data_IF_489039974979
#
_entry.id   IF_489039974979
#
_cell.length_a   1.000
_cell.length_b   1.000
_cell.length_c   1.000
_cell.angle_alpha   90.00
_cell.angle_beta   90.00
_cell.angle_gamma   90.00
#
_symmetry.space_group_name_H-M   'P 1'
#
loop_
_entity.id
_entity.type
_entity.pdbx_description
1 polymer ?
#
# COMPACT_ATOMS: atom_id res chain seq x y z
N UNK A 1 -11.22 -15.08 6.87
CA UNK A 1 -11.98 -15.69 5.70
C UNK A 1 -11.81 -14.42 4.60
N UNK A 2 -11.80 -14.85 3.46
CA UNK A 2 -11.67 -14.25 2.48
C UNK A 2 -12.94 -13.96 1.13
N UNK A 3 -13.03 -13.39 1.34
CA UNK A 3 -14.41 -12.82 0.60
C UNK A 3 -13.85 -12.18 -0.73
N UNK A 4 -14.79 -12.81 -1.42
CA UNK A 4 -14.54 -12.25 -3.32
C UNK A 4 -14.69 -10.96 -3.45
N UNK A 5 -14.29 -10.39 -4.16
CA UNK A 5 -15.10 -8.67 -4.39
C UNK A 5 -16.31 -8.54 -5.07
N UNK A 6 -16.77 -9.68 -6.30
CA UNK A 6 -17.60 -9.67 -6.82
C UNK A 6 -18.26 -8.90 -7.94
N UNK A 7 -17.59 -8.05 -7.87
CA UNK A 7 -18.30 -6.94 -9.52
C UNK A 7 -16.56 -6.46 -9.68
N UNK A 8 -17.23 -6.01 -10.83
CA UNK A 8 -15.84 -4.99 -11.68
C UNK A 8 -14.63 -6.11 -12.57
N UNK A 9 -13.51 -5.56 -12.88
CA UNK A 9 -12.62 -6.56 -13.54
C UNK A 9 -12.16 -7.05 -12.24
N UNK A 10 -12.25 -7.22 -11.76
CA UNK A 10 -11.35 -7.96 -10.24
C UNK A 10 -12.75 -8.61 -9.47
N UNK A 11 -13.85 -8.96 -9.96
CA UNK A 11 -15.25 -9.81 -9.51
C UNK A 11 -14.43 -10.93 -8.51
N UNK A 12 -13.57 -11.55 -9.73
CA UNK A 12 -13.52 -13.62 -8.87
C UNK A 12 -11.97 -13.79 -7.82
N UNK A 13 -11.71 -12.17 -7.38
CA UNK A 13 -10.56 -12.06 -6.81
C UNK A 13 -10.95 -11.53 -5.49
N UNK A 14 -10.16 -11.95 -4.31
CA UNK A 14 -10.54 -11.41 -3.13
C UNK A 14 -10.03 -10.27 -2.68
N UNK A 15 -10.63 -9.36 -1.56
CA UNK A 15 -10.19 -8.03 -1.71
C UNK A 15 -9.40 -7.72 -1.12
N UNK A 16 -8.11 -9.00 -0.45
CA UNK A 16 -6.72 -8.64 0.20
C UNK A 16 -6.01 -8.79 -0.77
N UNK A 17 -6.47 -9.66 -2.04
CA UNK A 17 -5.72 -9.76 -3.43
C UNK A 17 -5.07 -7.99 -3.97
N UNK A 18 -6.43 -7.42 -3.91
CA UNK A 18 -6.47 -5.89 -4.41
C UNK A 18 -5.00 -5.14 -4.19
N UNK A 19 -4.88 -5.11 -2.82
CA UNK A 19 -3.42 -4.42 -1.64
C UNK A 19 -2.14 -4.90 -2.61
N UNK A 20 -2.31 -6.07 -2.79
CA UNK A 20 -0.60 -6.37 -3.02
C UNK A 20 -0.55 -6.65 -4.58
N UNK A 21 -1.89 -6.16 -5.66
CA UNK A 21 -1.52 -6.41 -6.62
C UNK A 21 -2.17 -5.52 -7.44
N UNK A 22 -3.22 -4.79 -7.13
CA UNK A 22 -3.30 -3.52 -7.92
C UNK A 22 -4.32 -2.88 -6.51
N UNK A 23 -3.21 -1.77 -5.89
CA UNK A 23 -3.75 -1.17 -4.92
C UNK A 23 -4.80 0.08 -5.33
N UNK A 24 -3.78 0.49 -6.77
CA UNK A 24 -5.13 2.30 -7.24
C UNK A 24 -6.31 1.30 -7.54
N UNK A 25 -6.51 -0.20 -7.23
CA UNK A 25 -7.71 -0.17 -8.02
C UNK A 25 -8.91 0.03 -6.29
N UNK A 26 -8.21 -0.23 -5.36
CA UNK A 26 -9.22 0.00 -4.33
C UNK A 26 -9.31 1.46 -4.07
N UNK A 27 -8.34 2.41 -4.38
CA UNK A 27 -8.59 3.96 -3.85
C UNK A 27 -9.31 4.13 -5.39
N UNK A 28 -9.38 4.30 -6.24
CA UNK A 28 -10.29 3.75 -7.21
C UNK A 28 -11.72 3.51 -7.17
N UNK A 29 -11.82 2.54 -6.39
CA UNK A 29 -13.78 1.62 -5.79
C UNK A 29 -13.77 3.01 -5.20
N UNK A 30 -13.23 3.65 -4.16
CA UNK A 30 -13.62 4.37 -3.06
C UNK A 30 -14.00 5.90 -3.27
N UNK A 31 -12.91 6.45 -4.75
CA UNK A 31 -13.03 7.71 -5.41
C UNK A 31 -14.50 7.39 -6.25
N UNK A 32 -15.06 6.57 -6.49
CA UNK A 32 -16.05 6.72 -7.87
C UNK A 32 -16.97 5.94 -6.84
N UNK A 33 -16.88 5.65 -6.01
CA UNK A 33 -18.29 5.16 -4.84
C UNK A 33 -18.11 3.51 -5.14
N UNK A 34 -17.92 2.95 -5.64
CA UNK A 34 -17.97 1.52 -6.38
C UNK A 34 -17.54 0.74 -5.19
N UNK A 35 -17.25 1.01 -4.29
CA UNK A 35 -17.13 -0.18 -2.61
C UNK A 35 -18.67 -0.18 -2.06
N UNK A 36 -19.73 1.12 -2.83
CA UNK A 36 -21.49 0.34 -1.95
C UNK A 36 -22.18 -0.64 -3.11
N UNK A 37 -21.12 -1.70 -3.67
CA UNK A 37 -21.64 -3.08 -3.84
C UNK A 37 -21.00 -3.95 -3.02
N UNK A 38 -20.21 -3.91 -1.91
CA UNK A 38 -19.83 -4.99 -1.31
C UNK A 38 -21.10 -4.46 -0.04
N UNK A 39 -21.38 -5.70 0.39
CA UNK A 39 -22.40 -5.70 1.81
C UNK A 39 -21.92 -6.83 2.27
N UNK A 40 -22.52 -6.46 3.97
CA UNK A 40 -22.44 -7.51 5.07
C UNK A 40 -21.12 -8.24 5.26
N UNK A 41 -20.85 -8.69 5.52
CA UNK A 41 -19.29 -9.72 6.13
C UNK A 41 -18.11 -8.68 5.11
N UNK A 42 -18.35 -8.75 3.74
CA UNK A 42 -17.49 -8.34 2.86
C UNK A 42 -17.04 -6.85 2.90
N UNK A 43 -18.47 -6.26 3.37
CA UNK A 43 -18.24 -4.86 3.28
C UNK A 43 -16.92 -4.26 4.92
N UNK A 44 -17.72 -5.14 5.69
CA UNK A 44 -16.98 -4.94 6.93
C UNK A 44 -15.34 -5.69 6.95
N UNK A 45 -15.04 -6.59 5.87
CA UNK A 45 -13.87 -6.93 5.87
C UNK A 45 -13.27 -5.57 4.82
N UNK A 46 -13.67 -4.92 3.92
CA UNK A 46 -13.15 -4.01 2.81
C UNK A 46 -13.13 -3.02 3.87
N UNK A 47 -13.53 -2.46 4.61
CA UNK A 47 -13.46 -1.37 5.96
C UNK A 47 -12.39 -1.23 6.53
N UNK A 48 -12.00 -2.57 7.02
CA UNK A 48 -10.90 -3.09 8.09
C UNK A 48 -10.05 -3.03 7.00
N UNK A 49 -9.87 -3.68 6.37
CA UNK A 49 -8.48 -3.66 4.88
C UNK A 49 -7.76 -2.28 4.82
N UNK A 50 -9.01 -1.53 4.24
CA UNK A 50 -8.47 -0.25 3.87
C UNK A 50 -8.12 0.77 5.03
N UNK A 51 -8.47 0.57 6.47
CA UNK A 51 -8.24 1.05 7.75
C UNK A 51 -6.72 0.80 7.80
N UNK A 52 -6.38 -0.21 7.69
CA UNK A 52 -5.12 -0.80 8.13
C UNK A 52 -4.05 -0.96 6.93
N UNK A 53 -4.56 -0.63 5.59
CA UNK A 53 -4.00 -0.28 4.49
C UNK A 53 -3.20 0.93 4.59
N UNK A 54 -4.36 1.84 5.23
CA UNK A 54 -3.18 3.37 4.84
C UNK A 54 -2.52 4.04 6.12
N UNK A 55 -2.05 2.72 7.58
CA UNK A 55 -0.93 2.55 8.34
C UNK A 55 -0.50 1.95 9.31
N UNK A 56 0.57 1.28 7.87
CA UNK A 56 1.23 0.85 7.90
C UNK A 56 2.70 0.74 8.95
N UNK A 57 3.18 -0.07 10.21
CA UNK A 57 4.36 -0.20 10.89
C UNK A 57 5.30 -0.93 10.01
N UNK A 58 6.03 -0.36 8.96
CA UNK A 58 6.96 -0.48 8.60
C UNK A 58 8.03 -1.70 9.09
N UNK A 59 8.76 -2.73 8.98
CA UNK A 59 9.64 -3.22 9.66
C UNK A 59 11.27 -2.44 9.08
N UNK A 60 12.35 -2.47 9.97
CA UNK A 60 13.41 -2.01 9.30
C UNK A 60 13.66 -0.98 9.90
N UNK A 61 14.65 -0.33 9.70
CA UNK A 61 15.57 1.30 9.61
C UNK A 61 15.50 2.35 8.71
N UNK A 62 15.56 3.32 9.05
CA UNK A 62 15.85 4.52 7.80
C UNK A 62 16.48 4.20 7.46
N UNK A 63 16.53 4.60 5.59
CA UNK A 63 17.50 4.54 4.24
C UNK A 63 18.44 5.46 4.71
N UNK A 64 18.20 6.80 4.83
CA UNK A 64 19.03 7.89 5.17
C UNK A 64 20.21 7.37 6.31
N UNK A 65 19.92 7.01 7.83
CA UNK A 65 20.67 6.94 9.13
C UNK A 65 20.98 5.78 9.39
N UNK A 66 20.67 4.68 8.96
CA UNK A 66 20.28 3.38 8.68
C UNK A 66 20.12 3.24 10.92
N UNK A 67 19.92 3.66 11.29
CA UNK A 67 19.91 3.77 13.08
C UNK A 67 18.68 3.72 13.60
N UNK A 68 17.58 4.83 12.78
CA UNK A 68 16.28 4.83 13.52
C UNK A 68 15.12 4.40 13.07
N UNK A 69 14.20 3.93 13.52
CA UNK A 69 12.80 3.07 13.12
C UNK A 69 12.27 3.48 11.89
N UNK A 70 11.81 2.71 10.99
CA UNK A 70 11.09 3.56 10.41
C UNK A 70 9.35 4.57 10.44
N UNK A 71 9.40 5.56 10.02
CA UNK A 71 8.35 6.35 10.37
C UNK A 71 7.55 6.80 9.34
N UNK A 72 7.91 7.16 8.19
CA UNK A 72 7.17 7.83 6.82
C UNK A 72 8.02 7.03 5.52
N UNK A 73 7.35 7.64 4.98
CA UNK A 73 8.03 7.07 3.16
C UNK A 73 7.13 8.22 2.37
N UNK A 74 8.63 8.15 1.63
CA UNK A 74 8.71 9.26 0.41
C UNK A 74 8.08 9.16 -0.82
N UNK A 75 7.18 9.49 -1.48
CA UNK A 75 7.07 9.07 -2.60
C UNK A 75 7.27 9.92 -3.92
N UNK A 76 8.68 9.70 -4.81
CA UNK A 76 9.20 10.59 -5.86
C UNK A 76 8.45 10.51 -7.19
N UNK A 77 8.23 11.56 -7.46
CA UNK A 77 7.12 11.52 -8.65
C UNK A 77 8.73 11.20 -9.83
N UNK A 78 8.03 10.15 -10.87
CA UNK A 78 8.86 10.59 -12.26
C UNK A 78 8.66 11.29 -13.41
N UNK A 79 9.44 11.77 -14.15
CA UNK A 79 9.27 12.66 -15.77
C UNK A 79 8.26 12.43 -15.90
N UNK A 80 7.74 11.37 -15.76
CA UNK A 80 6.32 10.94 -16.89
C UNK A 80 4.93 10.96 -15.86
N UNK A 81 5.14 11.77 -15.07
CA UNK A 81 4.13 12.14 -13.90
C UNK A 81 3.46 11.50 -13.12
N UNK A 82 4.23 9.78 -12.86
CA UNK A 82 3.93 8.52 -12.00
C UNK A 82 4.76 8.96 -11.01
N UNK A 83 4.59 7.90 -10.08
CA UNK A 83 5.19 7.34 -8.60
C UNK A 83 6.64 6.42 -9.47
N UNK A 84 7.52 7.23 -9.35
CA UNK A 84 8.82 6.21 -9.76
C UNK A 84 9.67 5.66 -8.67
N UNK A 85 9.58 6.26 -7.33
CA UNK A 85 10.44 5.69 -6.32
C UNK A 85 9.45 5.82 -5.04
N UNK A 86 9.95 4.82 -3.90
CA UNK A 86 9.28 4.86 -2.72
C UNK A 86 10.08 4.84 -1.73
N UNK A 87 11.04 5.22 -0.65
CA UNK A 87 11.62 5.10 0.20
C UNK A 87 11.31 5.37 1.77
N UNK A 88 12.07 4.70 2.34
CA UNK A 88 11.41 4.65 3.89
C UNK A 88 12.42 5.56 5.16
N UNK A 89 11.58 6.57 5.55
CA UNK A 89 12.33 7.33 6.39
C UNK A 89 12.09 6.90 7.88
N UNK A 90 12.85 7.60 8.74
CA UNK A 90 12.42 8.17 10.11
C UNK A 90 11.91 9.04 10.61
N UNK A 91 11.35 9.50 11.43
CA UNK A 91 10.63 10.98 11.46
C UNK A 91 11.42 12.12 11.52
N UNK A 92 13.22 12.06 11.24
CA UNK A 92 13.69 13.20 11.46
C UNK A 92 14.51 13.40 10.28
N UNK A 93 15.14 12.23 9.71
CA UNK A 93 15.72 12.41 8.53
C UNK A 93 15.00 12.75 6.94
N UNK A 94 15.03 14.28 6.60
CA UNK A 94 14.96 14.70 5.40
C UNK A 94 15.60 14.47 4.14
N UNK A 95 14.54 13.59 3.30
CA UNK A 95 14.44 13.37 2.05
C UNK A 95 15.69 14.50 0.88
N UNK A 96 16.61 14.11 0.62
CA UNK A 96 18.01 15.06 0.41
C UNK A 96 17.71 14.58 -1.61
N UNK A 97 17.17 15.10 -2.43
CA UNK A 97 16.98 14.75 -3.95
C UNK A 97 16.31 16.22 -4.68
N UNK A 98 16.70 16.34 -6.09
CA UNK A 98 16.03 17.03 -6.73
C UNK A 98 15.20 16.92 -7.25
N UNK A 99 14.46 15.85 -6.92
CA UNK A 99 12.92 15.36 -7.51
C UNK A 99 11.98 16.03 -6.51
N UNK A 100 10.84 16.14 -7.00
CA UNK A 100 9.69 16.28 -6.32
C UNK A 100 9.26 15.13 -5.30
N UNK A 101 9.18 14.96 -4.18
CA UNK A 101 9.17 13.61 -3.60
C UNK A 101 7.60 14.53 -1.91
N UNK A 102 7.15 13.48 -2.24
CA UNK A 102 5.43 13.47 -1.11
C UNK A 102 6.01 12.65 -0.25
N UNK A 103 5.88 13.39 1.03
CA UNK A 103 6.15 12.58 2.70
C UNK A 103 4.98 12.03 3.30
N UNK A 104 4.57 10.84 3.22
CA UNK A 104 3.60 10.21 4.21
C UNK A 104 3.76 9.07 5.17
N UNK A 105 2.66 8.91 5.70
CA UNK A 105 2.92 7.33 6.51
C UNK A 105 2.73 6.53 5.42
N UNK A 106 3.40 5.52 5.88
CA UNK A 106 3.54 4.23 5.03
C UNK A 106 2.54 3.47 5.16
N UNK A 107 1.70 3.08 3.79
CA UNK A 107 0.82 3.04 3.32
C UNK A 107 0.33 2.28 1.57
N UNK A 108 -0.86 1.58 1.82
CA UNK A 108 -0.69 0.76 0.51
C UNK A 108 -1.45 1.96 -0.76
N UNK A 109 -0.98 3.40 -0.63
CA UNK A 109 -1.91 4.21 -1.59
C UNK A 109 -0.48 5.02 -2.32
N UNK A 110 -0.96 5.35 -3.33
CA UNK A 110 -0.35 6.25 -4.54
C UNK A 110 -1.37 7.50 -4.42
N UNK A 111 -0.74 9.01 -3.92
CA UNK A 111 -2.29 9.95 -4.31
C UNK A 111 -2.05 10.55 -5.42
N UNK A 112 -3.20 10.64 -5.87
CA UNK A 112 -4.07 11.41 -7.22
C UNK A 112 -3.39 11.94 -7.63
N UNK A 113 -2.27 13.59 -7.53
CA UNK A 113 -1.37 13.93 -8.09
C UNK A 113 -0.41 13.34 -8.89
N UNK A 114 -0.10 12.13 -8.76
CA UNK A 114 0.61 11.44 -9.40
C UNK A 114 -0.10 10.91 -10.72
N UNK A 115 0.02 9.99 -11.70
CA UNK A 115 -1.19 9.57 -12.98
C UNK A 115 -2.42 8.83 -12.40
N UNK A 116 -3.08 9.66 -13.27
CA UNK A 116 -4.87 8.89 -12.78
C UNK A 116 -4.42 7.49 -12.88
N UNK A 117 -4.34 6.36 -11.78
CA UNK A 117 -4.46 5.22 -11.83
C UNK A 117 -3.40 4.59 -12.34
N UNK A 118 -1.94 5.49 -11.68
CA UNK A 118 -0.50 4.44 -11.97
C UNK A 118 -0.56 3.18 -11.47
N UNK A 119 -0.63 2.19 -12.70
CA UNK A 119 -0.46 0.26 -12.46
C UNK A 119 1.00 0.22 -12.12
N UNK A 120 1.97 1.05 -12.79
CA UNK A 120 3.07 1.48 -12.28
C UNK A 120 3.45 1.86 -11.74
N UNK A 121 3.15 2.90 -10.52
CA UNK A 121 3.57 3.15 -9.18
C UNK A 121 3.43 2.38 -8.41
N UNK A 122 2.24 2.23 -8.58
CA UNK A 122 1.19 0.80 -7.44
C UNK A 122 2.00 -0.51 -7.18
N UNK A 123 3.15 -0.67 -8.35
CA UNK A 123 3.36 -1.73 -8.82
C UNK A 123 5.02 -1.58 -7.80
N UNK A 124 5.41 -0.67 -7.59
CA UNK A 124 6.67 -0.20 -7.07
C UNK A 124 6.46 0.34 -5.60
N UNK A 125 5.31 0.99 -5.75
CA UNK A 125 4.72 0.77 -3.92
C UNK A 125 4.69 -0.73 -3.36
N UNK A 126 4.18 -1.87 -3.38
CA UNK A 126 4.16 -2.92 -3.30
C UNK A 126 5.56 -3.82 -3.29
N UNK A 127 6.34 -3.77 -4.41
CA UNK A 127 7.25 -4.15 -4.72
C UNK A 127 8.13 -3.52 -3.07
N UNK A 128 8.21 -2.38 -2.97
CA UNK A 128 9.07 -1.81 -1.74
C UNK A 128 8.44 -1.92 -1.00
N UNK A 129 7.24 -2.20 -0.32
CA UNK A 129 6.53 -2.77 0.57
C UNK A 129 7.09 -4.43 1.10
N UNK A 130 7.06 -5.60 0.14
CA UNK A 130 7.64 -6.43 -0.20
C UNK A 130 8.81 -6.23 0.33
N UNK A 131 9.92 -6.10 -0.04
CA UNK A 131 11.43 -5.60 0.60
C UNK A 131 11.33 -5.31 1.62
N UNK A 132 10.40 -4.62 2.20
CA UNK A 132 10.70 -4.27 3.75
C UNK A 132 9.82 -5.50 4.83
N UNK A 133 8.87 -6.07 4.11
CA UNK A 133 8.43 -7.04 5.17
C UNK A 133 9.12 -8.25 5.03
N UNK A 134 9.21 -8.86 3.74
CA UNK A 134 9.89 -9.93 3.18
C UNK A 134 11.28 -10.06 2.83
N UNK A 135 11.95 -8.95 2.67
CA UNK A 135 12.97 -8.86 2.21
C UNK A 135 13.88 -9.43 1.25
N UNK A 136 12.49 -9.13 -0.10
CA UNK A 136 12.40 -9.36 -1.93
C UNK A 136 11.31 -9.01 -2.03
N UNK A 137 11.04 -8.18 -2.86
CA UNK A 137 9.83 -7.23 -3.69
C UNK A 137 9.37 -8.50 -4.29
N UNK A 138 9.94 -9.37 -5.13
CA UNK A 138 8.99 -10.60 -5.48
C UNK A 138 8.39 -11.75 -5.05
N UNK A 139 8.50 -11.00 -3.59
CA UNK A 139 7.89 -12.19 -2.62
C UNK A 139 6.43 -12.53 -3.11
N UNK A 140 6.06 -14.01 -3.42
CA UNK A 140 4.90 -14.29 -3.68
C UNK A 140 3.43 -14.04 -2.92
N UNK A 141 2.75 -13.33 -2.13
CA UNK A 141 1.67 -13.50 -2.14
C UNK A 141 0.41 -14.17 -2.44
N UNK A 142 0.41 -15.24 -1.55
CA UNK A 142 -1.09 -16.57 -1.64
C UNK A 142 -1.52 -15.66 -0.65
N UNK A 143 -2.81 -16.07 -1.25
CA UNK A 143 -4.21 -15.58 -0.68
C UNK A 143 -3.79 -16.02 1.23
N UNK A 144 -3.64 -16.80 1.70
CA UNK A 144 -3.79 -16.67 2.79
C UNK A 144 -2.44 -15.89 3.42
N UNK A 145 -1.01 -15.77 2.80
CA UNK A 145 -0.24 -14.82 2.97
C UNK A 145 -0.60 -13.54 3.00
N UNK A 146 -1.50 -12.71 2.37
CA UNK A 146 -2.33 -12.62 2.07
C UNK A 146 -3.28 -11.53 3.22
N UNK A 147 -4.38 -12.89 3.93
CA UNK A 147 -5.10 -12.73 5.20
C UNK A 147 -3.94 -12.80 5.89
N UNK A 148 -3.02 -13.41 6.50
CA UNK A 148 -2.22 -13.20 7.46
C UNK A 148 -1.20 -11.55 7.45
N UNK A 149 -0.56 -11.54 6.75
CA UNK A 149 -0.49 -10.04 6.79
C UNK A 149 -1.60 -8.81 7.16
N UNK A 150 -2.74 -9.12 6.71
CA UNK A 150 -3.92 -8.20 7.35
C UNK A 150 -4.36 -8.58 8.66
N UNK A 151 -4.34 -10.05 9.44
CA UNK A 151 -4.85 -10.25 10.31
C UNK A 151 -3.46 -10.03 11.37
N UNK A 152 -2.21 -10.20 11.07
CA UNK A 152 -1.28 -9.83 12.09
C UNK A 152 -1.47 -8.08 12.58
N UNK A 153 -1.74 -8.03 14.04
CA UNK A 153 -1.81 -6.49 14.13
C UNK A 153 -0.15 -5.82 14.57
N UNK A 154 0.68 -5.94 14.67
CA UNK A 154 1.94 -5.70 14.23
C UNK A 154 2.57 -4.94 12.52
N UNK A 155 2.06 -5.78 12.18
CA UNK A 155 2.01 -4.50 10.64
C UNK A 155 1.22 -3.62 10.37
N UNK A 156 0.85 -2.99 11.64
CA UNK A 156 0.01 -1.72 11.47
C UNK A 156 0.27 -1.01 12.60
N UNK A 157 0.00 0.66 12.25
CA UNK A 157 0.15 1.87 13.71
C UNK A 157 -0.98 1.67 14.65
N UNK A 158 -0.38 1.29 15.71
CA UNK A 158 -1.72 1.30 16.79
C UNK A 158 -3.08 0.80 16.36
N UNK A 159 -4.03 0.32 17.50
CA UNK A 159 -5.13 -0.02 17.53
C UNK A 159 -5.53 0.10 18.84
#
# INVERSE_FOLDING_TARGET
MAYKLGFGKHAERTIEWLFFNDPGYVWWMIANNADKNLHGAARQRFDDLVRRARHLRVPGKCWQCRSRPIARMFLTRHISGGLGRVDFFCDTCKYEGGSPSYSTTPAFYTPDFFRDYDKTGGRFLVDEIKCAYFGNSKHRMTQSRMEEFFDTPGNFINF
#
